data_IF_686054409763
#
_entry.id   IF_686054409763
#
_cell.length_a   1.000
_cell.length_b   1.000
_cell.length_c   1.000
_cell.angle_alpha   90.00
_cell.angle_beta   90.00
_cell.angle_gamma   90.00
#
_symmetry.space_group_name_H-M   'P 1'
#
loop_
_entity.id
_entity.type
_entity.pdbx_description
1 polymer ?
#
# COMPACT_ATOMS: atom_id res chain seq x y z
N UNK A 1 -10.48 -6.48 10.59
CA UNK A 1 -9.66 -5.62 11.85
C UNK A 1 -8.67 -7.09 12.51
N UNK A 2 -8.82 -8.18 12.60
CA UNK A 2 -7.21 -9.17 12.64
C UNK A 2 -6.52 -9.25 12.22
N UNK A 3 -6.39 -9.29 10.86
CA UNK A 3 -5.41 -9.01 9.72
C UNK A 3 -4.73 -8.08 9.59
N UNK A 4 -5.02 -7.16 10.09
CA UNK A 4 -3.82 -5.95 10.28
C UNK A 4 -3.87 -5.75 11.65
N UNK A 5 -4.09 -6.43 13.11
CA UNK A 5 -3.99 -6.49 14.49
C UNK A 5 -3.01 -7.71 14.53
N UNK A 6 -2.98 -8.24 13.95
CA UNK A 6 -1.61 -9.97 14.01
C UNK A 6 -0.34 -9.01 13.45
N UNK A 7 -0.14 -8.58 12.40
CA UNK A 7 0.71 -7.64 11.68
C UNK A 7 1.82 -6.84 13.09
N UNK A 8 1.19 -5.62 13.47
CA UNK A 8 1.26 -5.01 14.20
C UNK A 8 1.45 -5.93 15.86
N UNK A 9 0.78 -6.64 16.44
CA UNK A 9 1.03 -7.43 17.52
C UNK A 9 2.56 -8.33 16.96
N UNK A 10 2.72 -9.01 16.28
CA UNK A 10 4.00 -9.45 15.79
C UNK A 10 5.36 -8.47 15.95
N UNK A 11 5.14 -7.25 15.24
CA UNK A 11 6.24 -6.53 14.94
C UNK A 11 6.69 -5.68 16.13
N UNK A 12 5.87 -5.58 16.95
CA UNK A 12 5.80 -5.05 18.83
C UNK A 12 6.43 -6.05 19.52
N UNK A 13 6.13 -7.44 19.04
CA UNK A 13 6.95 -8.43 20.06
C UNK A 13 8.19 -8.87 19.27
N UNK A 14 8.22 -9.06 18.25
CA UNK A 14 9.64 -9.19 17.90
C UNK A 14 10.27 -7.87 17.12
N UNK A 15 11.35 -8.02 17.49
CA UNK A 15 12.31 -7.04 17.24
C UNK A 15 12.64 -7.02 15.69
N UNK A 16 12.09 -6.97 15.11
CA UNK A 16 12.20 -7.35 13.61
C UNK A 16 12.65 -6.04 12.83
N UNK A 17 13.86 -6.41 12.04
CA UNK A 17 14.07 -4.62 11.50
C UNK A 17 13.20 -3.80 10.67
N UNK A 18 13.26 -2.85 10.88
CA UNK A 18 12.36 -1.96 10.62
C UNK A 18 11.80 -2.06 8.92
N UNK A 19 12.58 -2.51 8.14
CA UNK A 19 11.96 -2.43 6.52
C UNK A 19 11.18 -4.16 6.26
N UNK A 20 11.32 -4.78 7.22
CA UNK A 20 10.71 -5.71 7.39
C UNK A 20 8.95 -5.42 8.20
N UNK A 21 9.11 -5.04 9.07
CA UNK A 21 8.00 -4.50 9.48
C UNK A 21 6.85 -3.72 8.76
N UNK A 22 7.92 -2.84 7.84
CA UNK A 22 6.91 -1.76 7.23
C UNK A 22 6.53 -2.75 6.35
N UNK A 23 7.35 -3.48 5.50
CA UNK A 23 6.81 -4.17 4.11
C UNK A 23 5.64 -5.65 4.56
N UNK A 24 5.35 -6.19 6.01
CA UNK A 24 4.59 -6.56 6.56
C UNK A 24 3.15 -6.09 6.54
N UNK A 25 3.59 -5.20 7.13
CA UNK A 25 2.12 -4.19 7.40
C UNK A 25 1.72 -3.80 5.62
N UNK A 26 2.28 -3.37 5.40
CA UNK A 26 1.52 -2.91 3.97
C UNK A 26 1.19 -4.35 2.88
N UNK A 27 1.95 -5.15 3.34
CA UNK A 27 1.24 -6.67 2.86
C UNK A 27 -0.29 -7.26 3.62
N UNK A 28 -0.09 -6.70 4.95
CA UNK A 28 -1.40 -6.69 5.91
C UNK A 28 -2.42 -6.07 5.07
N UNK A 29 -2.17 -4.75 5.12
CA UNK A 29 -3.19 -3.80 4.49
C UNK A 29 -3.71 -4.03 3.31
N UNK A 30 -2.42 -4.42 1.73
CA UNK A 30 -3.36 -4.83 0.65
C UNK A 30 -4.39 -5.86 1.12
N UNK A 31 -4.36 -7.58 1.78
CA UNK A 31 -5.37 -8.64 1.77
C UNK A 31 -5.64 -7.85 2.59
N UNK A 32 -5.81 -7.00 3.46
CA UNK A 32 -7.19 -6.50 4.00
C UNK A 32 -8.39 -5.93 3.07
N UNK A 33 -7.69 -4.85 2.08
CA UNK A 33 -8.39 -4.50 1.09
C UNK A 33 -9.17 -5.18 -0.01
N UNK A 34 -7.94 -6.56 0.05
CA UNK A 34 -9.03 -7.54 -1.27
C UNK A 34 -9.66 -8.05 -0.22
N UNK A 35 -9.88 -8.84 0.48
CA UNK A 35 -10.97 -9.44 1.53
C UNK A 35 -11.99 -8.05 1.39
N UNK A 36 -11.97 -7.01 2.16
CA UNK A 36 -13.35 -6.39 1.96
C UNK A 36 -14.05 -6.37 0.66
N UNK A 37 -12.95 -6.35 -0.54
CA UNK A 37 -13.41 -6.63 -1.92
C UNK A 37 -14.04 -7.49 -2.32
N UNK A 38 -13.56 -8.51 -1.75
CA UNK A 38 -14.10 -10.26 -1.44
C UNK A 38 -15.33 -10.12 -1.48
N UNK A 39 -15.82 -9.74 0.22
CA UNK A 39 -16.60 -9.73 0.81
C UNK A 39 -17.71 -8.84 0.17
N UNK A 40 -17.43 -7.70 -0.59
CA UNK A 40 -18.38 -7.28 -0.98
C UNK A 40 -19.02 -7.29 -2.24
N UNK A 41 -18.02 -7.60 -3.18
CA UNK A 41 -18.54 -8.35 -4.44
C UNK A 41 -19.29 -9.28 -4.37
N UNK A 42 -19.10 -10.40 -3.13
CA UNK A 42 -19.63 -11.66 -3.22
C UNK A 42 -21.26 -11.70 -2.50
N UNK A 43 -21.48 -10.62 -1.94
CA UNK A 43 -22.85 -9.85 -1.36
C UNK A 43 -23.22 -9.62 -1.83
N UNK A 44 -22.97 -8.83 -3.45
CA UNK A 44 -23.60 -7.99 -4.46
C UNK A 44 -24.09 -9.09 -4.98
N UNK A 45 -23.23 -10.33 -5.58
CA UNK A 45 -23.00 -10.96 -6.47
C UNK A 45 -24.46 -12.52 -6.12
N UNK A 46 -24.66 -12.31 -4.84
CA UNK A 46 -25.72 -12.92 -4.37
C UNK A 46 -27.14 -12.11 -4.05
N UNK A 47 -27.10 -10.82 -3.74
CA UNK A 47 -28.10 -10.40 -3.81
C UNK A 47 -29.03 -9.98 -5.59
N UNK A 48 -27.81 -9.72 -6.19
CA UNK A 48 -28.40 -10.16 -7.61
C UNK A 48 -29.10 -11.81 -7.95
N UNK A 49 -28.14 -12.41 -7.42
CA UNK A 49 -28.86 -13.98 -8.03
C UNK A 49 -30.43 -13.68 -7.47
N UNK A 50 -29.90 -13.78 -5.80
CA UNK A 50 -31.92 -13.77 -5.41
C UNK A 50 -33.27 -12.71 -6.17
N UNK A 51 -32.54 -11.58 -6.63
CA UNK A 51 -33.36 -10.88 -7.40
C UNK A 51 -33.75 -11.28 -8.58
N UNK A 52 -32.72 -12.30 -9.26
CA UNK A 52 -33.11 -12.59 -10.45
C UNK A 52 -33.39 -14.17 -10.32
N UNK A 53 -33.41 -14.67 -9.44
CA UNK A 53 -34.26 -15.86 -8.99
C UNK A 53 -36.04 -15.30 -8.86
N UNK A 54 -36.14 -14.70 -8.50
CA UNK A 54 -37.61 -13.62 -7.96
C UNK A 54 -38.04 -13.25 -9.51
N UNK A 55 -36.98 -12.70 -10.38
CA UNK A 55 -37.34 -11.76 -11.52
C UNK A 55 -37.94 -13.64 -12.41
N UNK A 56 -37.13 -14.58 -12.91
CA UNK A 56 -37.01 -15.54 -13.79
C UNK A 56 -38.07 -16.58 -13.64
N UNK A 57 -39.25 -15.80 -12.56
CA UNK A 57 -40.44 -16.49 -12.47
C UNK A 57 -41.70 -15.79 -13.31
N UNK A 58 -40.73 -14.84 -14.34
CA UNK A 58 -41.57 -13.92 -14.91
C UNK A 58 -40.81 -14.06 -16.48
N UNK A 59 -39.56 -14.17 -16.73
CA UNK A 59 -39.02 -14.02 -17.91
C UNK A 59 -37.59 -15.14 -17.70
N UNK A 60 -38.26 -16.71 -19.18
CA UNK A 60 -37.38 -17.99 -18.79
C UNK A 60 -36.33 -17.75 -20.38
N UNK A 61 -36.35 -16.91 -20.84
CA UNK A 61 -35.97 -16.82 -22.53
C UNK A 61 -34.38 -16.41 -22.37
N UNK A 62 -33.71 -16.05 -21.61
CA UNK A 62 -32.19 -15.14 -22.06
C UNK A 62 -31.44 -15.21 -20.92
N UNK A 63 -31.18 -16.53 -20.63
CA UNK A 63 -30.59 -16.92 -19.74
C UNK A 63 -28.39 -16.93 -19.92
N UNK A 64 -27.98 -15.70 -20.17
CA UNK A 64 -26.51 -15.92 -19.87
C UNK A 64 -26.18 -16.30 -18.74
N UNK A 65 -25.59 -17.70 -18.33
CA UNK A 65 -25.24 -18.46 -17.26
C UNK A 65 -24.35 -17.64 -16.40
N UNK A 66 -24.86 -17.10 -15.58
CA UNK A 66 -24.23 -16.50 -14.28
C UNK A 66 -24.22 -17.39 -13.36
N UNK A 67 -23.63 -18.74 -13.89
CA UNK A 67 -22.86 -19.83 -12.78
C UNK A 67 -22.03 -19.16 -11.80
N UNK A 68 -22.96 -18.68 -10.23
CA UNK A 68 -22.37 -18.27 -9.24
C UNK A 68 -21.51 -19.51 -8.54
N UNK A 69 -19.97 -19.91 -9.28
CA UNK A 69 -19.43 -21.31 -8.63
C UNK A 69 -18.27 -19.99 -8.43
N UNK A 70 -17.87 -20.23 -6.62
CA UNK A 70 -16.89 -19.65 -5.91
C UNK A 70 -16.29 -20.29 -5.84
N UNK A 71 -14.75 -20.91 -6.96
CA UNK A 71 -13.65 -21.31 -6.95
C UNK A 71 -12.34 -20.76 -6.33
N UNK A 72 -11.98 -21.50 -5.18
CA UNK A 72 -11.17 -21.46 -4.86
C UNK A 72 -9.38 -21.20 -5.41
N UNK A 73 -9.47 -21.76 -6.61
CA UNK A 73 -8.97 -21.09 -7.52
C UNK A 73 -8.65 -19.93 -8.59
N UNK A 74 -10.09 -19.44 -8.16
CA UNK A 74 -10.30 -17.84 -8.44
C UNK A 74 -9.96 -16.72 -7.60
N UNK A 75 -10.18 -17.50 -6.12
CA UNK A 75 -10.00 -16.37 -5.06
C UNK A 75 -7.84 -16.05 -4.68
N UNK A 76 -7.21 -17.75 -5.02
CA UNK A 76 -5.87 -17.62 -5.20
C UNK A 76 -5.28 -16.89 -5.96
N UNK A 77 -5.97 -16.77 -7.32
CA UNK A 77 -5.71 -16.13 -8.52
C UNK A 77 -5.64 -14.30 -7.63
N UNK A 78 -6.66 -14.17 -7.85
CA UNK A 78 -6.82 -12.87 -6.73
C UNK A 78 -6.17 -11.79 -5.73
N UNK A 79 -5.73 -13.01 -5.04
CA UNK A 79 -5.02 -12.96 -3.87
C UNK A 79 -3.82 -12.07 -4.64
N UNK A 80 -3.44 -12.99 -5.94
CA UNK A 80 -1.59 -12.68 -6.17
C UNK A 80 -2.00 -11.18 -6.86
N UNK A 81 -3.15 -11.42 -7.60
CA UNK A 81 -3.12 -10.00 -8.98
C UNK A 81 -2.53 -8.86 -8.46
N UNK A 82 -2.40 -8.28 -9.57
CA UNK A 82 -1.73 -6.47 -9.22
C UNK A 82 -3.30 -5.52 -8.88
N UNK A 83 -4.45 -6.31 -8.72
CA UNK A 83 -5.70 -5.38 -8.36
C UNK A 83 -6.10 -5.48 -7.34
N UNK A 84 -6.99 -4.77 -6.33
CA UNK A 84 -7.63 -4.46 -4.96
C UNK A 84 -9.33 -5.04 -5.13
N UNK A 85 -9.73 -4.66 -6.51
CA UNK A 85 -11.13 -5.03 -6.99
C UNK A 85 -11.59 -6.34 -7.41
N UNK A 86 -12.07 -6.85 -6.59
CA UNK A 86 -12.56 -8.33 -6.88
C UNK A 86 -13.05 -8.16 -8.08
N UNK A 87 -13.11 -8.96 -9.43
CA UNK A 87 -14.36 -9.23 -9.69
C UNK A 87 -14.54 -10.76 -10.40
N UNK A 88 -15.10 -11.58 -10.66
CA UNK A 88 -15.48 -12.69 -11.33
C UNK A 88 -14.80 -13.43 -12.19
N UNK A 89 -14.57 -13.00 -13.44
CA UNK A 89 -13.75 -13.22 -14.28
C UNK A 89 -12.21 -11.72 -14.79
N UNK A 90 -11.21 -11.94 -15.09
CA UNK A 90 -10.28 -11.07 -15.99
C UNK A 90 -9.80 -10.85 -17.31
N UNK A 91 -9.84 -10.18 -17.55
CA UNK A 91 -9.13 -10.44 -18.77
C UNK A 91 -7.93 -10.68 -18.98
N UNK A 92 -7.15 -12.23 -19.54
CA UNK A 92 -6.21 -12.96 -19.33
C UNK A 92 -5.36 -12.20 -21.07
N UNK A 93 -4.43 -12.47 -20.61
CA UNK A 93 -3.32 -12.32 -21.71
C UNK A 93 -2.66 -13.88 -22.04
N UNK A 94 -2.67 -13.52 -23.69
CA UNK A 94 -2.74 -15.05 -24.26
C UNK A 94 -1.41 -15.93 -23.76
N UNK A 95 -0.18 -14.85 -24.02
CA UNK A 95 1.38 -15.57 -23.51
C UNK A 95 1.81 -14.70 -22.73
N UNK A 96 2.74 -15.26 -21.76
CA UNK A 96 3.97 -14.39 -21.16
C UNK A 96 5.48 -14.66 -22.09
N UNK A 97 5.46 -12.72 -21.88
CA UNK A 97 6.76 -12.61 -22.62
C UNK A 97 7.62 -12.65 -21.87
N UNK A 98 8.53 -14.03 -21.70
CA UNK A 98 9.65 -13.92 -20.66
C UNK A 98 10.54 -12.57 -21.07
N UNK A 99 10.96 -12.30 -22.52
CA UNK A 99 12.03 -11.77 -22.54
C UNK A 99 11.65 -10.26 -22.12
N UNK A 100 10.34 -9.81 -22.21
CA UNK A 100 10.18 -8.20 -22.06
C UNK A 100 9.80 -8.29 -19.93
N UNK A 101 9.73 -9.66 -19.69
CA UNK A 101 9.86 -9.69 -18.08
C UNK A 101 11.12 -9.46 -17.39
N UNK A 102 12.26 -9.80 -18.08
CA UNK A 102 13.25 -9.94 -18.10
C UNK A 102 14.40 -8.43 -18.11
N UNK A 103 13.88 -7.83 -19.29
CA UNK A 103 14.19 -6.48 -19.14
C UNK A 103 13.82 -5.08 -18.51
N UNK A 104 12.23 -5.85 -17.82
CA UNK A 104 11.91 -4.94 -17.22
C UNK A 104 12.40 -4.85 -15.83
N UNK A 105 12.86 -6.28 -15.14
CA UNK A 105 13.09 -6.83 -14.00
C UNK A 105 15.12 -6.09 -14.05
N UNK A 106 15.54 -6.03 -14.87
CA UNK A 106 16.84 -5.95 -14.96
C UNK A 106 16.86 -4.24 -14.51
N UNK A 107 15.98 -3.27 -15.27
CA UNK A 107 15.47 -1.78 -15.07
C UNK A 107 15.31 -1.44 -13.55
N UNK A 108 14.50 -2.61 -13.44
CA UNK A 108 14.08 -2.13 -12.04
C UNK A 108 15.47 -2.61 -11.10
N UNK A 109 16.07 -3.71 -10.58
CA UNK A 109 17.27 -3.77 -9.67
C UNK A 109 18.08 -2.46 -10.04
N UNK A 110 18.31 -1.64 -11.42
CA UNK A 110 19.37 -0.22 -11.64
C UNK A 110 18.64 0.75 -10.51
N UNK A 111 16.98 1.25 -11.13
CA UNK A 111 16.56 2.22 -10.52
C UNK A 111 16.36 1.51 -9.44
N UNK A 112 16.58 0.57 -8.74
CA UNK A 112 16.82 0.57 -6.89
C UNK A 112 17.82 0.74 -6.67
N UNK A 113 18.89 0.68 -7.21
CA UNK A 113 20.49 0.95 -6.84
C UNK A 113 20.61 2.42 -7.10
N UNK A 114 20.06 3.24 -8.22
CA UNK A 114 20.23 4.16 -7.87
C UNK A 114 18.99 5.42 -6.91
N UNK A 115 18.09 4.58 -6.50
CA UNK A 115 17.32 5.06 -4.98
C UNK A 115 18.50 4.98 -4.12
N UNK A 116 18.71 3.87 -3.95
CA UNK A 116 20.01 3.73 -2.33
C UNK A 116 20.86 4.87 -2.49
N UNK A 117 21.50 4.98 -3.78
CA UNK A 117 22.51 5.58 -4.11
C UNK A 117 22.31 7.10 -3.85
N UNK A 118 20.85 7.56 -4.15
CA UNK A 118 20.87 9.16 -3.42
C UNK A 118 20.27 9.29 -1.67
N UNK A 119 19.83 8.08 -1.79
CA UNK A 119 19.77 8.05 0.07
C UNK A 119 20.69 8.09 0.76
N UNK A 120 21.75 7.34 0.32
CA UNK A 120 23.19 7.56 1.24
C UNK A 120 23.95 8.45 0.60
N UNK A 121 23.99 9.02 -0.42
CA UNK A 121 24.85 9.94 -0.40
C UNK A 121 24.44 11.25 -0.63
N UNK A 122 22.99 11.69 -1.08
CA UNK A 122 22.46 12.65 -0.70
C UNK A 122 21.59 13.01 0.82
N UNK A 123 20.79 12.06 1.14
CA UNK A 123 19.68 12.18 2.39
C UNK A 123 20.50 11.58 3.10
N UNK A 124 21.12 10.55 3.78
CA UNK A 124 21.71 10.39 4.91
C UNK A 124 22.84 11.60 5.25
N UNK A 125 23.73 12.08 4.63
CA UNK A 125 24.66 13.52 5.24
C UNK A 125 23.62 14.47 5.89
N UNK A 126 22.78 14.87 5.13
CA UNK A 126 22.30 15.96 5.24
C UNK A 126 21.26 15.82 6.85
N UNK A 127 20.82 14.58 6.97
CA UNK A 127 19.96 14.17 7.94
C UNK A 127 21.04 13.97 9.33
N UNK A 128 22.14 13.50 8.90
CA UNK A 128 23.38 13.52 10.24
C UNK A 128 23.93 14.16 10.43
N UNK A 129 24.02 15.72 9.73
CA UNK A 129 24.46 16.90 9.98
C UNK A 129 23.27 17.82 10.56
N UNK A 130 22.03 16.99 10.99
CA UNK A 130 20.86 17.98 11.46
C UNK A 130 20.78 17.48 13.43
N UNK A 131 22.04 17.45 14.04
CA UNK A 131 22.17 16.93 14.98
C UNK A 131 21.03 17.71 16.00
N UNK A 132 20.33 18.73 15.75
CA UNK A 132 19.57 18.92 16.86
C UNK A 132 17.92 19.22 15.82
N UNK A 133 16.54 18.61 16.25
CA UNK A 133 15.83 18.29 15.58
C UNK A 133 14.95 19.59 16.37
N UNK A 134 14.90 20.46 15.02
CA UNK A 134 13.48 21.75 15.49
C UNK A 134 13.84 22.41 16.67
N UNK A 135 15.13 22.33 17.95
CA UNK A 135 15.74 23.32 18.61
C UNK A 135 16.28 24.57 17.86
N UNK A 136 16.35 24.93 16.73
CA UNK A 136 16.79 26.00 16.12
C UNK A 136 15.73 27.21 15.42
N UNK A 137 16.52 28.48 15.39
CA UNK A 137 15.29 29.52 14.54
C UNK A 137 14.80 29.17 13.05
N UNK A 138 13.29 29.15 13.21
CA UNK A 138 12.78 28.69 12.09
C UNK A 138 13.30 28.82 10.45
N UNK A 139 14.38 29.79 10.33
CA UNK A 139 14.88 29.88 9.20
C UNK A 139 15.83 28.95 8.84
N UNK A 140 16.54 28.43 9.76
CA UNK A 140 17.19 26.91 9.90
C UNK A 140 16.50 25.65 9.52
N UNK A 141 15.01 25.60 10.08
CA UNK A 141 14.52 24.30 9.40
C UNK A 141 13.69 24.57 8.28
N UNK A 142 13.64 25.65 7.70
CA UNK A 142 13.24 25.69 6.33
C UNK A 142 14.38 25.40 5.10
N UNK A 143 15.35 25.69 5.25
CA UNK A 143 16.62 25.70 4.88
C UNK A 143 16.81 24.33 4.54
N UNK A 144 16.80 23.51 5.58
CA UNK A 144 17.29 22.10 5.87
C UNK A 144 15.68 21.28 5.23
N UNK A 145 14.59 21.80 5.25
CA UNK A 145 13.45 21.33 4.65
C UNK A 145 13.52 21.51 2.99
N UNK A 146 14.30 22.73 2.70
CA UNK A 146 14.33 22.76 1.22
C UNK A 146 15.74 21.65 0.92
N UNK A 147 16.59 21.99 1.52
CA UNK A 147 17.88 20.86 0.80
C UNK A 147 16.81 19.61 0.38
N UNK A 148 16.19 19.10 1.66
CA UNK A 148 15.68 17.68 1.76
C UNK A 148 14.66 17.49 0.52
N UNK A 149 13.98 18.59 0.25
CA UNK A 149 12.79 18.21 -0.87
C UNK A 149 13.28 17.72 -2.01
N UNK A 150 14.72 18.70 -2.88
CA UNK A 150 15.18 17.98 -4.03
C UNK A 150 14.97 16.16 -3.87
N UNK A 151 16.25 15.74 -3.11
CA UNK A 151 16.17 14.72 -3.37
C UNK A 151 15.32 13.26 -2.77
N UNK A 152 14.28 14.29 -1.69
CA UNK A 152 13.28 12.97 -1.30
C UNK A 152 12.35 13.08 -2.95
N UNK A 153 12.10 13.92 -3.48
CA UNK A 153 11.15 14.30 -4.70
C UNK A 153 11.57 13.26 -5.30
N UNK A 154 12.99 13.22 -5.94
CA UNK A 154 13.68 12.23 -6.83
C UNK A 154 13.46 10.83 -6.50
N UNK A 155 13.75 10.45 -5.18
CA UNK A 155 13.15 9.07 -4.11
C UNK A 155 11.80 8.98 -4.41
N UNK A 156 10.80 9.74 -4.68
CA UNK A 156 9.16 9.46 -4.71
C UNK A 156 9.23 8.96 -6.02
N UNK A 157 9.93 10.02 -7.01
CA UNK A 157 9.70 9.63 -8.16
C UNK A 157 9.92 8.22 -8.97
N UNK A 158 11.19 7.81 -8.52
CA UNK A 158 12.04 6.35 -8.69
C UNK A 158 10.88 5.64 -8.25
N UNK A 159 10.61 5.24 -6.56
CA UNK A 159 9.76 4.59 -6.25
C UNK A 159 8.43 4.38 -6.70
N UNK A 160 7.98 5.51 -7.06
CA UNK A 160 6.33 5.63 -8.28
C UNK A 160 6.92 4.74 -9.24
N UNK A 161 7.79 4.50 -10.18
CA UNK A 161 8.26 4.03 -11.32
C UNK A 161 9.07 2.90 -11.37
N UNK A 162 9.04 2.34 -10.25
CA UNK A 162 9.69 1.03 -9.85
C UNK A 162 9.30 0.40 -9.33
N UNK A 163 7.67 0.82 -8.85
CA UNK A 163 6.38 -0.09 -8.31
C UNK A 163 5.61 0.11 -9.03
N UNK A 164 4.73 0.86 -9.35
CA UNK A 164 3.84 0.74 -10.26
C UNK A 164 4.21 0.99 -11.71
N UNK A 165 4.92 1.20 -12.57
CA UNK A 165 5.42 0.61 -13.95
C UNK A 165 6.15 -0.62 -13.80
N UNK A 166 6.99 -0.54 -12.77
CA UNK A 166 7.75 -2.17 -13.29
C UNK A 166 7.12 -3.17 -12.62
N UNK A 167 7.31 -2.93 -11.11
CA UNK A 167 6.94 -4.47 -10.61
C UNK A 167 5.67 -4.87 -10.87
N UNK A 168 4.50 -3.60 -10.40
CA UNK A 168 2.75 -4.46 -11.23
C UNK A 168 2.94 -5.01 -12.55
N UNK A 169 3.80 -4.31 -13.24
CA UNK A 169 3.45 -4.80 -14.83
C UNK A 169 4.40 -6.44 -15.03
N UNK A 170 5.17 -6.25 -14.22
CA UNK A 170 6.21 -7.33 -14.22
C UNK A 170 5.42 -8.61 -13.52
N UNK A 171 4.16 -8.33 -12.19
CA UNK A 171 3.97 -9.13 -11.68
C UNK A 171 2.33 -9.66 -12.28
N UNK A 172 1.65 -8.44 -13.35
CA UNK A 172 0.83 -8.75 -14.06
C UNK A 172 1.27 -9.77 -15.32
N UNK A 173 2.27 -9.38 -15.63
CA UNK A 173 2.77 -10.49 -17.43
C UNK A 173 3.14 -11.77 -16.80
N UNK A 174 3.47 -11.87 -15.07
CA UNK A 174 3.81 -13.33 -14.93
C UNK A 174 2.01 -14.12 -14.46
N UNK A 175 1.19 -13.15 -13.88
CA UNK A 175 0.07 -13.66 -13.96
C UNK A 175 -0.90 -13.80 -15.26
N UNK A 176 -0.92 -13.49 -16.62
CA UNK A 176 -1.24 -12.84 -17.31
C UNK A 176 -2.58 -12.31 -17.52
N UNK A 177 -2.52 -11.10 -16.41
CA UNK A 177 -3.49 -10.02 -16.23
C UNK A 177 -3.34 -9.07 -17.54
N UNK A 178 -4.60 -9.32 -17.82
CA UNK A 178 -4.31 -7.91 -19.05
C UNK A 178 -5.12 -6.80 -18.85
N UNK A 179 -5.51 -6.87 -17.72
CA UNK A 179 -5.43 -5.19 -17.17
C UNK A 179 -4.96 -4.33 -16.40
N UNK A 180 -4.13 -3.42 -17.39
CA UNK A 180 -2.63 -3.07 -17.04
C UNK A 180 -2.79 -1.53 -16.40
N UNK A 181 -3.87 -1.24 -16.52
CA UNK A 181 -4.02 0.58 -16.18
C UNK A 181 -3.67 0.83 -14.47
N UNK A 182 -2.76 1.02 -14.21
CA UNK A 182 -2.23 1.14 -12.61
C UNK A 182 -2.28 2.67 -12.30
N UNK A 183 -1.99 3.06 -13.53
CA UNK A 183 -1.66 5.05 -13.30
C UNK A 183 -2.44 5.58 -14.54
N UNK A 184 -2.58 6.79 -14.31
CA UNK A 184 -2.62 7.50 -15.67
C UNK A 184 -1.87 8.55 -15.37
N UNK A 185 -1.85 9.90 -16.83
CA UNK A 185 -0.91 10.72 -16.72
C UNK A 185 -1.25 11.91 -15.64
N UNK A 186 -0.87 11.72 -14.49
CA UNK A 186 -1.12 12.36 -13.34
C UNK A 186 0.04 13.72 -13.28
N UNK A 187 0.88 13.27 -14.25
CA UNK A 187 1.70 14.50 -14.07
C UNK A 187 1.12 15.74 -15.03
N UNK A 188 0.16 15.19 -15.87
CA UNK A 188 -0.61 16.39 -17.10
C UNK A 188 -2.22 17.03 -15.80
N UNK A 189 -2.36 16.34 -14.65
CA UNK A 189 -3.48 17.10 -13.91
C UNK A 189 -3.32 18.49 -13.50
N UNK A 190 -4.23 19.28 -13.90
CA UNK A 190 -4.14 20.57 -13.47
C UNK A 190 -4.47 21.31 -12.04
N UNK A 191 -5.67 19.70 -11.36
CA UNK A 191 -5.84 20.26 -10.27
C UNK A 191 -5.27 18.90 -9.15
N UNK A 192 -4.72 19.24 -7.85
CA UNK A 192 -4.95 18.07 -6.73
C UNK A 192 -5.83 17.32 -6.66
N UNK A 193 -7.08 17.04 -6.99
CA UNK A 193 -8.26 16.41 -6.89
C UNK A 193 -7.99 15.03 -8.15
N UNK A 194 -7.61 15.76 -9.56
CA UNK A 194 -7.13 14.89 -10.20
C UNK A 194 -5.97 14.16 -10.16
N UNK A 195 -4.79 14.72 -9.89
CA UNK A 195 -4.08 14.38 -9.53
C UNK A 195 -3.72 12.95 -8.49
N UNK A 196 -5.01 13.08 -7.55
CA UNK A 196 -5.52 12.18 -6.40
C UNK A 196 -5.77 10.94 -6.81
N UNK A 197 -6.66 11.26 -7.78
CA UNK A 197 -7.49 10.13 -9.07
C UNK A 197 -6.89 9.23 -10.16
N UNK A 198 -5.41 9.83 -10.49
CA UNK A 198 -4.89 9.48 -11.69
C UNK A 198 -3.78 8.31 -10.80
N UNK A 199 -2.80 8.52 -10.16
CA UNK A 199 -1.13 8.10 -9.75
C UNK A 199 -1.84 6.80 -9.29
N UNK A 200 -2.13 6.47 -8.28
CA UNK A 200 -2.35 5.25 -7.64
C UNK A 200 -4.62 5.03 -8.00
N UNK A 201 -4.36 4.06 -9.50
CA UNK A 201 -5.59 3.46 -10.53
C UNK A 201 -6.37 2.61 -9.13
N UNK A 202 -5.41 1.04 -8.50
CA UNK A 202 -5.94 0.82 -8.01
C UNK A 202 -7.11 0.63 -6.83
N UNK A 203 -5.98 1.94 -5.72
CA UNK A 203 -6.60 2.15 -4.49
C UNK A 203 -7.69 3.32 -5.04
N UNK A 204 -7.52 3.97 -5.80
CA UNK A 204 -8.69 5.02 -6.68
C UNK A 204 -9.84 4.21 -6.92
N UNK A 205 -10.34 3.43 -7.48
CA UNK A 205 -11.29 2.38 -8.24
C UNK A 205 -11.33 1.56 -6.76
N UNK A 206 -10.78 1.12 -5.77
CA UNK A 206 -10.93 0.42 -4.42
C UNK A 206 -11.82 1.39 -3.73
N UNK A 207 -11.45 2.47 -3.59
CA UNK A 207 -12.14 3.83 -2.64
C UNK A 207 -13.49 4.12 -3.07
N UNK A 208 -13.75 4.17 -4.82
CA UNK A 208 -14.44 4.85 -5.00
C UNK A 208 -15.77 3.60 -4.95
N UNK A 209 -15.37 2.16 -5.48
CA UNK A 209 -16.22 1.18 -5.44
C UNK A 209 -16.79 1.05 -3.97
N UNK A 210 -15.77 0.80 -2.85
CA UNK A 210 -16.20 0.17 -1.54
C UNK A 210 -16.67 1.28 -0.71
N UNK A 211 -16.17 2.60 -0.80
CA UNK A 211 -16.58 3.33 0.43
C UNK A 211 -17.87 4.11 -0.40
N UNK A 212 -17.51 4.90 -1.38
CA UNK A 212 -17.97 6.00 -2.23
C UNK A 212 -19.62 5.61 -2.66
N UNK A 213 -19.43 5.11 -3.27
CA UNK A 213 -20.89 3.95 -4.11
C UNK A 213 -21.61 3.96 -2.53
N UNK A 214 -20.89 2.97 -1.68
CA UNK A 214 -22.15 2.47 -0.70
C UNK A 214 -22.85 4.11 -0.02
N UNK A 215 -21.76 4.39 0.69
CA UNK A 215 -22.03 5.89 1.14
C UNK A 215 -22.92 6.43 0.02
N UNK A 216 -23.06 6.80 -0.95
CA UNK A 216 -23.97 7.58 -1.63
C UNK A 216 -25.26 6.71 -1.75
N UNK A 217 -25.44 5.27 -1.83
CA UNK A 217 -26.29 4.25 -2.04
C UNK A 217 -27.08 4.63 -0.52
N UNK A 218 -26.77 4.78 0.46
CA UNK A 218 -27.45 5.15 2.03
C UNK A 218 -27.09 6.28 1.95
N UNK A 219 -27.33 7.07 1.29
CA UNK A 219 -27.63 8.72 1.17
C UNK A 219 -27.39 9.81 1.79
N UNK A 220 -25.84 9.60 1.96
CA UNK A 220 -24.97 10.42 2.56
C UNK A 220 -24.37 11.25 1.78
N UNK A 221 -24.61 12.53 1.40
CA UNK A 221 -24.23 13.71 1.06
C UNK A 221 -22.66 13.39 0.24
N UNK A 222 -22.71 13.84 -1.02
CA UNK A 222 -20.94 13.65 -1.29
C UNK A 222 -19.74 14.13 -0.64
N UNK A 223 -20.24 15.33 -0.32
CA UNK A 223 -19.09 16.21 0.28
C UNK A 223 -18.19 15.12 1.60
N UNK A 224 -19.74 14.45 2.39
CA UNK A 224 -19.59 13.45 3.55
C UNK A 224 -18.79 12.47 3.38
N UNK A 225 -18.92 12.18 1.83
CA UNK A 225 -18.17 10.35 1.58
C UNK A 225 -16.90 10.73 0.81
N UNK A 226 -16.54 12.13 0.49
CA UNK A 226 -15.20 12.62 0.28
C UNK A 226 -14.36 12.10 1.53
N UNK A 227 -14.89 12.73 2.73
CA UNK A 227 -14.31 13.16 3.86
C UNK A 227 -14.06 12.13 4.48
N UNK A 228 -14.93 11.05 4.64
CA UNK A 228 -14.62 9.68 4.98
C UNK A 228 -13.39 8.73 4.40
N UNK A 229 -13.20 8.74 3.06
CA UNK A 229 -12.85 8.54 2.07
C UNK A 229 -10.81 8.81 2.41
N UNK A 230 -10.69 10.53 2.61
CA UNK A 230 -9.84 10.99 2.78
C UNK A 230 -9.80 10.75 4.20
N UNK A 231 -10.47 10.36 5.59
CA UNK A 231 -9.98 10.39 6.63
C UNK A 231 -9.68 8.35 6.61
N UNK A 232 -10.16 7.73 5.62
CA UNK A 232 -10.30 6.21 6.19
C UNK A 232 -8.60 5.92 4.84
N UNK A 233 -7.80 6.69 4.39
CA UNK A 233 -6.43 7.63 3.70
C UNK A 233 -5.61 7.81 4.55
N UNK A 234 -5.99 8.47 5.72
CA UNK A 234 -5.19 9.08 6.38
C UNK A 234 -4.78 8.08 7.56
N UNK A 235 -5.95 7.30 8.27
CA UNK A 235 -5.21 6.35 9.06
C UNK A 235 -4.15 5.10 8.17
N UNK A 236 -4.38 4.74 7.14
CA UNK A 236 -3.46 3.65 6.05
C UNK A 236 -2.15 4.42 6.21
N UNK A 237 -2.60 5.83 6.02
CA UNK A 237 -1.22 6.53 5.63
C UNK A 237 -0.11 6.60 7.59
N UNK A 238 -0.98 6.75 8.44
CA UNK A 238 -0.48 7.04 9.68
C UNK A 238 0.22 5.85 10.51
N UNK A 239 -0.74 4.59 9.90
CA UNK A 239 -0.24 2.95 10.59
C UNK A 239 0.67 2.67 9.97
N UNK A 240 0.94 3.14 8.78
CA UNK A 240 2.69 2.67 8.07
C UNK A 240 4.11 3.31 9.39
N UNK A 241 4.12 4.54 9.38
CA UNK A 241 5.16 5.30 9.81
C UNK A 241 4.66 5.07 11.50
N UNK A 242 3.88 4.73 11.80
CA UNK A 242 4.02 4.76 12.77
C UNK A 242 4.22 3.56 13.90
N UNK A 243 4.12 2.54 13.20
CA UNK A 243 4.85 0.75 13.19
C UNK A 243 6.34 1.14 13.00
N UNK A 244 7.28 1.68 12.00
CA UNK A 244 8.10 1.93 11.94
C UNK A 244 8.94 3.05 13.09
N UNK A 245 7.58 3.71 13.77
CA UNK A 245 8.60 4.63 14.97
C UNK A 245 8.54 4.28 16.13
N UNK A 246 7.43 3.28 16.22
CA UNK A 246 7.45 2.38 17.54
C UNK A 246 8.02 1.33 17.66
N UNK A 247 9.14 0.76 16.37
CA UNK A 247 10.41 0.08 16.71
C UNK A 247 11.92 1.25 17.00
N UNK A 248 11.47 1.98 16.30
CA UNK A 248 12.76 2.64 16.50
C UNK A 248 12.49 3.07 18.37
N UNK A 249 11.82 3.33 18.95
CA UNK A 249 11.20 3.85 20.09
C UNK A 249 12.25 2.41 20.82
N UNK A 250 11.23 1.34 20.84
CA UNK A 250 11.55 0.21 21.41
C UNK A 250 12.82 -0.30 21.16
N UNK A 251 13.78 -0.07 20.24
CA UNK A 251 14.86 -0.46 19.98
C UNK A 251 15.91 0.59 21.12
N UNK A 252 15.66 2.07 20.75
CA UNK A 252 16.37 2.91 21.71
C UNK A 252 15.93 2.34 23.24
N UNK A 253 14.83 2.32 23.55
CA UNK A 253 14.70 1.62 24.83
C UNK A 253 15.73 0.19 25.36
N UNK A 254 15.97 -0.65 24.45
CA UNK A 254 16.72 -2.00 24.49
C UNK A 254 18.04 -1.42 24.72
N UNK A 255 18.81 0.28 24.10
CA UNK A 255 20.01 0.01 23.86
C UNK A 255 19.95 1.40 25.26
N UNK A 256 19.38 1.81 26.07
CA UNK A 256 18.84 1.80 27.73
C UNK A 256 18.75 1.31 29.11
N UNK A 257 19.06 0.01 28.30
CA UNK A 257 18.66 -1.17 29.57
C UNK A 257 19.89 -0.89 30.30
N UNK A 258 20.06 -0.77 31.35
CA UNK A 258 21.84 -0.68 32.06
C UNK A 258 21.98 -1.81 32.33
N UNK A 259 23.15 -2.24 31.57
CA UNK A 259 23.76 -3.32 31.98
C UNK A 259 25.54 -2.73 32.70
N UNK A 260 25.32 -1.54 33.50
CA UNK A 260 25.97 -1.13 34.22
C UNK A 260 26.03 -1.34 36.23
N UNK A 261 25.62 -2.67 36.08
CA UNK A 261 25.11 -2.85 37.90
C UNK A 261 25.71 -4.48 38.38
N UNK A 262 27.51 -4.32 37.57
CA UNK A 262 27.42 -6.06 37.84
C UNK A 262 29.25 -6.13 38.00
N UNK A 263 29.92 -4.32 37.87
CA UNK A 263 31.57 -4.29 37.99
C UNK A 263 31.51 -3.23 38.83
N UNK A 264 30.54 -3.08 40.13
CA UNK A 264 30.98 -1.84 41.11
C UNK A 264 31.17 -2.59 42.79
N UNK A 265 32.09 -3.63 42.93
CA UNK A 265 31.64 -4.74 43.69
C UNK A 265 32.95 -5.31 44.02
N UNK A 266 34.25 -4.76 43.85
CA UNK A 266 35.53 -4.87 44.69
C UNK A 266 36.31 -3.69 44.48
N UNK A 267 36.08 -3.36 46.01
CA UNK A 267 37.28 -3.09 46.67
C UNK A 267 36.62 -3.02 48.27
N UNK A 268 37.74 -3.35 48.87
CA UNK A 268 38.00 -3.91 50.69
C UNK A 268 38.86 -2.60 50.28
N UNK A 269 38.39 -1.26 51.36
CA UNK A 269 39.51 -0.59 52.30
C UNK A 269 40.16 -1.93 53.19
N UNK A 270 41.44 -0.68 53.58
CA UNK A 270 42.06 -0.93 54.80
C UNK A 270 41.29 -1.50 55.69
#
# INVERSE_FOLDING_TARGET
MTTILYPVYMILRFDSAVLFGIALMLFACIVWLKLVSYAHTNYDMRALSKSVDKGENLTKSTSINCSYDVSFKSLVYFMVAPTLCYQPSYPLATCIRKGWVTRQLVKLIIFTGVMGFIVEQYINPIVQNSQHPLKGNLLNAIERVLKLSVPTLYVWLCMFYCFFHLWLNILAELLCFGDREFYKDWWNAKTVEEYWRMWNMPVHKWMVRHIYFPCLRNGIPKGVSIVIAFFLSAVFHEVLPLVAQAWTNSSIKSWQCPSTSVFAGFQPSV
#
